data_IF_517806102564
#
_entry.id   IF_517806102564
#
_cell.length_a   1.000
_cell.length_b   1.000
_cell.length_c   1.000
_cell.angle_alpha   90.00
_cell.angle_beta   90.00
_cell.angle_gamma   90.00
#
_symmetry.space_group_name_H-M   'P 1'
#
loop_
_entity.id
_entity.type
_entity.pdbx_description
1 polymer ?
#
# COMPACT_ATOMS: atom_id res chain seq x y z
N UNK A 1 1.10 77.88 64.32
CA UNK A 1 2.34 78.49 63.51
C UNK A 1 2.87 78.13 62.53
N UNK A 2 3.67 79.05 62.19
CA UNK A 2 4.71 79.13 60.66
C UNK A 2 3.36 79.23 59.21
N UNK A 3 3.28 79.87 58.69
CA UNK A 3 3.95 80.47 57.71
C UNK A 3 3.95 79.50 55.89
N UNK A 4 3.40 79.58 55.05
CA UNK A 4 3.91 80.73 53.65
C UNK A 4 4.80 79.29 52.61
N UNK A 5 4.90 79.90 51.81
CA UNK A 5 4.63 81.17 50.69
C UNK A 5 4.56 80.80 49.10
N UNK A 6 4.19 81.84 48.43
CA UNK A 6 4.51 82.26 47.00
C UNK A 6 4.98 81.29 45.88
N UNK A 7 5.15 81.55 44.85
CA UNK A 7 4.81 82.78 43.78
C UNK A 7 4.18 82.40 42.33
N UNK A 8 3.47 83.27 42.03
CA UNK A 8 3.35 83.72 40.54
C UNK A 8 3.66 83.10 39.45
N UNK A 9 3.95 83.42 37.87
CA UNK A 9 3.33 84.72 37.56
C UNK A 9 3.35 83.96 35.65
N UNK A 10 2.73 84.79 35.03
CA UNK A 10 1.30 85.39 34.73
C UNK A 10 -0.04 84.95 33.82
N UNK A 11 -0.56 85.42 32.79
CA UNK A 11 -0.15 86.68 31.77
C UNK A 11 -1.64 86.67 30.97
N UNK A 12 -1.96 88.01 30.24
CA UNK A 12 -2.86 88.41 29.60
C UNK A 12 -4.43 88.20 29.77
N UNK A 13 -5.32 89.39 29.76
CA UNK A 13 -6.37 89.80 29.86
C UNK A 13 -7.22 90.52 28.31
N UNK A 14 -8.50 90.11 28.82
CA UNK A 14 -9.47 90.63 28.19
C UNK A 14 -10.66 91.50 28.53
N UNK A 15 -11.35 92.43 28.58
CA UNK A 15 -12.60 92.46 29.03
C UNK A 15 -13.72 91.83 29.26
N UNK A 16 -15.10 91.19 30.34
CA UNK A 16 -15.45 92.62 31.33
C UNK A 16 -16.67 93.41 30.11
N UNK A 17 -17.33 93.62 31.00
CA UNK A 17 -18.52 92.73 32.10
C UNK A 17 -19.88 93.41 32.03
N UNK A 18 -21.05 92.64 32.37
CA UNK A 18 -22.32 93.26 32.96
C UNK A 18 -23.18 92.16 32.68
N UNK A 19 -24.12 92.15 34.14
CA UNK A 19 -25.04 90.75 34.43
C UNK A 19 -26.08 91.28 35.62
N UNK A 20 -26.92 90.14 35.94
CA UNK A 20 -27.95 90.56 36.63
C UNK A 20 -29.31 90.11 36.29
N UNK A 21 -30.43 89.08 36.83
CA UNK A 21 -30.22 88.34 38.00
C UNK A 21 -31.70 87.83 38.16
N UNK A 22 -31.47 87.31 39.09
CA UNK A 22 -32.82 86.52 40.07
C UNK A 22 -33.32 85.04 39.11
N UNK A 23 -34.25 84.17 39.95
CA UNK A 23 -34.72 82.85 39.61
C UNK A 23 -36.34 82.93 39.40
N UNK A 24 -36.85 81.74 39.33
CA UNK A 24 -37.53 80.86 39.86
C UNK A 24 -37.42 79.44 39.83
N UNK A 25 -37.75 78.44 40.61
CA UNK A 25 -37.44 76.76 40.52
C UNK A 25 -37.79 75.83 39.03
N UNK A 26 -37.07 74.63 39.12
CA UNK A 26 -37.26 73.87 38.14
C UNK A 26 -37.24 72.73 39.49
N UNK A 27 -38.00 71.83 39.22
CA UNK A 27 -38.42 70.46 40.32
C UNK A 27 -37.79 69.80 40.31
N UNK A 28 -37.59 69.24 41.46
CA UNK A 28 -36.96 67.70 41.77
C UNK A 28 -37.07 66.59 41.18
N UNK A 29 -36.10 66.38 40.12
CA UNK A 29 -36.00 65.13 39.48
C UNK A 29 -35.93 64.01 40.55
N UNK A 30 -36.62 63.18 40.35
CA UNK A 30 -35.96 61.77 40.85
C UNK A 30 -35.05 61.17 40.41
N UNK A 31 -33.69 61.46 40.39
CA UNK A 31 -32.82 60.14 39.82
C UNK A 31 -32.66 59.18 39.57
N UNK A 32 -33.60 58.66 38.66
CA UNK A 32 -33.60 57.47 38.82
C UNK A 32 -32.00 56.10 39.15
N UNK A 33 -32.13 55.35 39.99
CA UNK A 33 -30.52 54.50 40.11
C UNK A 33 -30.47 54.16 38.66
N UNK A 34 -28.96 54.66 38.23
CA UNK A 34 -28.53 53.60 36.79
C UNK A 34 -28.46 52.85 36.87
N UNK A 35 -28.91 52.09 36.21
CA UNK A 35 -29.41 50.94 35.07
C UNK A 35 -27.88 49.89 35.00
N UNK A 36 -27.49 49.20 35.95
CA UNK A 36 -26.42 48.20 36.11
C UNK A 36 -26.55 47.26 35.27
N UNK A 37 -25.70 47.47 34.04
CA UNK A 37 -25.67 45.85 32.52
C UNK A 37 -25.24 44.99 33.74
N UNK A 38 -26.36 44.14 32.66
CA UNK A 38 -26.67 42.62 33.07
C UNK A 38 -24.93 42.21 32.89
N UNK A 39 -24.82 41.31 33.94
CA UNK A 39 -23.81 40.94 33.38
C UNK A 39 -23.74 39.93 32.11
N UNK A 40 -22.56 40.13 31.25
CA UNK A 40 -22.95 39.29 30.08
C UNK A 40 -23.03 37.94 30.21
N UNK A 41 -23.83 37.03 29.49
CA UNK A 41 -23.86 35.80 30.15
C UNK A 41 -22.96 34.78 29.42
N UNK A 42 -22.14 34.03 30.42
CA UNK A 42 -21.30 33.18 29.74
C UNK A 42 -21.18 32.78 28.40
N UNK A 43 -20.65 32.53 27.18
CA UNK A 43 -20.79 31.63 26.08
C UNK A 43 -20.96 30.64 26.23
N UNK A 44 -22.08 29.86 26.31
CA UNK A 44 -22.29 28.39 25.60
C UNK A 44 -21.10 28.04 24.87
N UNK A 45 -20.50 26.75 25.27
CA UNK A 45 -19.98 25.98 24.89
C UNK A 45 -20.73 25.61 23.51
N UNK A 46 -20.47 26.22 22.83
CA UNK A 46 -21.06 26.15 21.22
C UNK A 46 -21.61 24.10 21.07
N UNK A 47 -22.25 23.82 21.04
CA UNK A 47 -22.77 22.43 20.78
C UNK A 47 -21.71 21.70 19.24
N UNK A 48 -21.05 20.86 19.71
CA UNK A 48 -20.15 20.54 18.67
C UNK A 48 -21.09 20.46 17.17
N UNK A 49 -20.39 21.25 16.51
CA UNK A 49 -21.24 21.06 15.25
C UNK A 49 -21.60 20.08 14.21
N UNK A 50 -22.80 19.62 14.14
CA UNK A 50 -22.98 17.99 13.92
C UNK A 50 -22.61 17.63 12.94
N UNK A 51 -21.25 17.03 12.32
CA UNK A 51 -20.26 16.89 11.36
C UNK A 51 -21.76 16.33 10.06
N UNK A 52 -21.56 17.77 9.23
CA UNK A 52 -22.44 16.86 8.41
C UNK A 52 -22.31 15.03 7.58
N UNK A 53 -22.92 14.54 7.60
CA UNK A 53 -22.77 12.99 7.24
C UNK A 53 -22.03 12.94 6.07
N UNK A 54 -20.66 12.07 6.14
CA UNK A 54 -20.10 12.61 5.18
C UNK A 54 -20.65 11.37 3.82
N UNK A 55 -20.23 12.35 2.93
CA UNK A 55 -20.16 11.89 1.42
C UNK A 55 -20.32 10.59 1.30
N UNK A 56 -21.60 9.94 0.73
CA UNK A 56 -21.09 8.31 0.16
C UNK A 56 -20.03 8.24 -0.57
N UNK A 57 -19.11 6.94 -0.36
CA UNK A 57 -18.09 6.56 -0.63
C UNK A 57 -18.10 6.63 -2.14
N UNK A 58 -16.80 7.03 -2.97
CA UNK A 58 -17.19 7.21 -4.10
C UNK A 58 -17.23 6.11 -4.96
N UNK A 59 -17.37 5.40 -5.92
CA UNK A 59 -17.40 3.77 -6.32
C UNK A 59 -15.85 3.67 -7.17
N UNK A 60 -15.28 2.81 -6.71
CA UNK A 60 -13.80 3.11 -7.19
C UNK A 60 -13.80 2.92 -8.44
N UNK A 61 -14.09 2.55 -9.35
CA UNK A 61 -14.01 2.37 -10.66
C UNK A 61 -15.00 3.63 -11.41
N UNK A 62 -14.42 5.02 -12.20
CA UNK A 62 -15.42 5.56 -13.00
C UNK A 62 -15.07 5.99 -14.54
N UNK A 63 -16.02 5.58 -15.55
CA UNK A 63 -15.76 5.75 -16.55
C UNK A 63 -15.05 7.06 -17.21
N UNK A 64 -13.94 6.41 -18.24
CA UNK A 64 -13.48 7.87 -18.68
C UNK A 64 -12.71 7.65 -19.89
N UNK A 65 -12.32 8.44 -20.70
CA UNK A 65 -12.13 8.61 -22.06
C UNK A 65 -10.64 8.48 -22.56
N UNK A 66 -9.43 8.21 -23.52
CA UNK A 66 -8.48 7.88 -23.74
C UNK A 66 -7.69 9.06 -23.88
N UNK A 67 -7.95 10.11 -23.91
CA UNK A 67 -7.64 11.36 -23.69
C UNK A 67 -7.01 11.92 -21.87
N UNK A 68 -8.01 11.00 -21.24
CA UNK A 68 -7.73 11.67 -19.98
C UNK A 68 -6.54 10.77 -19.06
N UNK A 69 -6.01 9.49 -19.79
CA UNK A 69 -4.78 8.54 -19.40
C UNK A 69 -3.53 9.39 -20.21
N UNK A 70 -2.41 10.06 -18.61
CA UNK A 70 -1.54 10.72 -19.33
C UNK A 70 -0.64 10.48 -20.48
N UNK A 71 -0.19 10.84 -21.99
CA UNK A 71 0.53 9.88 -22.89
C UNK A 71 0.29 8.52 -22.87
N UNK A 72 -1.26 8.11 -23.34
CA UNK A 72 -1.50 6.88 -23.96
C UNK A 72 -1.07 6.77 -24.92
N UNK A 73 -0.30 5.51 -25.66
CA UNK A 73 -0.52 4.28 -24.28
C UNK A 73 0.52 4.04 -23.88
N UNK A 74 1.67 4.79 -23.23
CA UNK A 74 2.70 4.40 -22.82
C UNK A 74 3.59 3.98 -23.23
N UNK A 75 4.89 3.60 -22.46
CA UNK A 75 5.68 2.92 -23.71
C UNK A 75 5.61 1.49 -23.79
N UNK A 76 5.99 0.89 -24.89
CA UNK A 76 5.71 -0.54 -25.27
C UNK A 76 4.44 -1.41 -25.31
N UNK A 77 3.09 -0.24 -26.10
CA UNK A 77 2.01 -1.65 -25.65
C UNK A 77 1.58 -2.70 -26.52
N UNK A 78 3.00 -3.06 -27.09
CA UNK A 78 2.95 -4.63 -27.44
C UNK A 78 3.15 -5.62 -26.72
N UNK A 79 3.89 -5.12 -26.01
CA UNK A 79 4.41 -5.73 -24.41
C UNK A 79 3.75 -6.04 -23.56
N UNK A 80 2.79 -5.41 -23.10
CA UNK A 80 1.23 -5.28 -22.37
C UNK A 80 0.65 -6.40 -23.04
N UNK A 81 0.49 -6.19 -24.39
CA UNK A 81 -0.62 -7.38 -24.97
C UNK A 81 0.32 -8.89 -25.25
N UNK A 82 1.59 -8.65 -24.78
CA UNK A 82 2.44 -10.02 -24.50
C UNK A 82 1.50 -10.74 -23.37
N UNK A 83 1.82 -9.76 -22.16
CA UNK A 83 1.43 -10.18 -20.50
C UNK A 83 0.25 -10.40 -20.43
N UNK A 84 -0.94 -10.07 -21.62
CA UNK A 84 -2.59 -10.36 -21.44
C UNK A 84 -2.41 -11.81 -22.30
N UNK A 85 -1.91 -11.82 -23.05
CA UNK A 85 -1.76 -13.45 -23.53
C UNK A 85 -1.14 -14.14 -22.61
N UNK A 86 -0.31 -14.28 -21.84
CA UNK A 86 -0.29 -14.84 -20.65
C UNK A 86 -1.83 -14.71 -19.73
N UNK A 87 -2.47 -13.77 -19.56
CA UNK A 87 -3.80 -13.81 -18.79
C UNK A 87 -4.79 -14.55 -19.70
N UNK A 88 -4.38 -14.37 -20.61
CA UNK A 88 -5.89 -15.34 -21.70
C UNK A 88 -5.98 -16.51 -21.78
N UNK A 89 -4.32 -17.64 -20.95
CA UNK A 89 -4.71 -18.46 -20.93
C UNK A 89 -5.44 -19.27 -19.46
N UNK A 90 -5.71 -18.32 -18.53
CA UNK A 90 -6.61 -18.34 -17.77
C UNK A 90 -7.93 -17.46 -17.66
N UNK A 91 -7.88 -16.44 -18.76
CA UNK A 91 -9.89 -15.90 -18.77
C UNK A 91 -10.17 -16.33 -20.18
N UNK A 92 -9.93 -17.31 -20.77
CA UNK A 92 -10.45 -17.18 -22.18
C UNK A 92 -11.76 -18.16 -21.65
N UNK A 93 -12.43 -18.88 -20.79
CA UNK A 93 -12.96 -19.47 -20.10
C UNK A 93 -14.64 -19.30 -20.36
N UNK A 94 -14.26 -17.56 -20.10
CA UNK A 94 -15.17 -16.39 -19.88
C UNK A 94 -15.52 -15.85 -21.33
N UNK A 95 -16.80 -15.61 -21.59
CA UNK A 95 -17.58 -15.52 -22.77
C UNK A 95 -17.33 -14.12 -23.17
N UNK A 96 -16.68 -13.03 -22.56
CA UNK A 96 -16.27 -11.71 -22.95
C UNK A 96 -15.18 -11.74 -23.47
N UNK A 97 -14.47 -12.76 -22.80
CA UNK A 97 -12.74 -12.94 -23.33
C UNK A 97 -12.47 -14.03 -24.00
N UNK A 98 -13.49 -14.52 -24.69
CA UNK A 98 -12.82 -15.69 -25.62
C UNK A 98 -12.62 -15.13 -27.21
N UNK A 99 -13.25 -13.85 -27.69
CA UNK A 99 -12.69 -13.59 -29.07
C UNK A 99 -11.63 -12.49 -28.72
N UNK A 100 -11.81 -12.00 -27.91
CA UNK A 100 -10.81 -10.76 -27.23
C UNK A 100 -9.73 -11.83 -27.22
N UNK A 101 -9.48 -12.78 -26.48
CA UNK A 101 -8.13 -13.82 -26.52
C UNK A 101 -7.53 -13.98 -27.80
N UNK A 102 -8.13 -14.66 -28.79
CA UNK A 102 -7.98 -15.11 -29.71
C UNK A 102 -7.31 -13.71 -30.94
N UNK A 103 -8.42 -12.42 -30.82
CA UNK A 103 -7.72 -11.42 -31.65
C UNK A 103 -6.40 -10.88 -30.84
N UNK A 104 -6.66 -10.91 -29.30
CA UNK A 104 -4.81 -10.44 -28.80
C UNK A 104 -3.58 -11.47 -29.33
N UNK A 105 -4.00 -13.25 -29.80
CA UNK A 105 -3.17 -14.42 -30.21
C UNK A 105 -2.47 -13.80 -31.68
N UNK A 106 -3.88 -13.00 -32.23
CA UNK A 106 -3.70 -12.99 -33.94
C UNK A 106 -2.94 -11.60 -34.29
N UNK A 107 -2.63 -10.55 -33.26
CA UNK A 107 -1.86 -9.51 -33.25
C UNK A 107 -0.57 -9.43 -34.44
N UNK A 108 -1.00 -8.22 -35.24
CA UNK A 108 0.84 -8.25 -36.04
C UNK A 108 1.35 -8.02 -34.86
N UNK A 109 2.93 -8.10 -34.74
CA UNK A 109 4.12 -7.50 -33.70
C UNK A 109 4.19 -6.03 -33.99
N UNK A 110 4.28 -5.02 -33.37
CA UNK A 110 4.35 -4.00 -33.31
C UNK A 110 3.58 -2.89 -32.04
N UNK A 111 3.79 -1.70 -31.43
CA UNK A 111 3.03 -0.89 -31.02
C UNK A 111 1.48 -1.00 -31.07
N UNK A 112 1.83 -0.10 -32.41
CA UNK A 112 0.67 0.74 -32.98
C UNK A 112 -0.11 -0.49 -33.73
N UNK A 113 -0.10 -1.73 -33.24
CA UNK A 113 -1.41 -2.99 -33.23
C UNK A 113 -2.21 -3.14 -32.05
N UNK A 114 -0.96 -3.11 -30.92
CA UNK A 114 -1.77 -3.12 -29.74
C UNK A 114 -2.29 -2.23 -29.17
N UNK A 115 -1.87 -0.56 -29.52
CA UNK A 115 -2.89 0.26 -29.29
C UNK A 115 -4.15 -0.19 -29.76
N UNK A 116 -3.89 -0.13 -31.14
CA UNK A 116 -5.70 -0.15 -31.61
C UNK A 116 -6.45 -1.47 -31.17
N UNK A 117 -5.82 -2.74 -31.01
CA UNK A 117 -6.30 -3.92 -30.15
C UNK A 117 -7.20 -2.97 -28.49
N UNK A 118 -5.98 -2.52 -28.31
CA UNK A 118 -6.44 -2.19 -26.55
C UNK A 118 -7.93 -0.57 -27.15
N UNK A 119 -7.72 0.02 -27.84
CA UNK A 119 -9.18 0.99 -28.10
C UNK A 119 -9.94 0.58 -28.76
N UNK A 120 -10.15 -0.53 -29.81
CA UNK A 120 -11.58 -1.28 -29.94
C UNK A 120 -11.81 -2.00 -29.16
N UNK A 121 -11.07 -2.56 -28.14
CA UNK A 121 -11.84 -4.12 -27.49
C UNK A 121 -12.02 -3.55 -26.06
N UNK A 122 -11.60 -2.41 -25.47
CA UNK A 122 -11.63 -1.97 -24.21
C UNK A 122 -12.26 -0.44 -23.97
N UNK A 123 -13.29 -0.80 -22.91
CA UNK A 123 -13.27 1.20 -22.53
C UNK A 123 -12.33 0.63 -21.15
N UNK A 124 -11.73 2.31 -20.83
CA UNK A 124 -10.82 3.04 -19.76
C UNK A 124 -11.98 3.00 -18.44
N UNK A 125 -11.47 2.83 -17.23
CA UNK A 125 -12.17 3.33 -16.05
C UNK A 125 -11.20 3.96 -14.76
N UNK A 126 -11.57 4.94 -14.94
CA UNK A 126 -10.36 5.64 -13.89
C UNK A 126 -10.86 5.40 -12.50
N UNK A 127 -9.62 4.43 -11.64
CA UNK A 127 -9.69 4.56 -10.44
C UNK A 127 -9.79 5.21 -9.60
N UNK A 128 -10.71 5.20 -8.22
CA UNK A 128 -10.30 6.75 -7.53
C UNK A 128 -10.72 5.30 -6.01
N UNK A 129 -10.21 6.76 -4.79
CA UNK A 129 -10.39 6.22 -3.61
C UNK A 129 -12.21 6.49 -3.25
N UNK A 130 -12.06 6.32 -1.97
CA UNK A 130 -13.44 6.22 -1.56
C UNK A 130 -13.73 8.00 -0.94
N UNK A 131 -12.69 8.76 -1.12
CA UNK A 131 -12.99 10.17 -0.71
C UNK A 131 -13.28 10.84 -2.06
N UNK A 132 -12.86 10.28 -2.86
CA UNK A 132 -13.05 10.48 -4.69
C UNK A 132 -11.37 10.89 -5.34
N UNK A 133 -10.39 10.91 -4.58
CA UNK A 133 -8.82 11.14 -5.06
C UNK A 133 -8.66 9.93 -5.89
N UNK A 134 -7.91 10.24 -7.37
CA UNK A 134 -7.36 9.43 -8.31
C UNK A 134 -5.95 8.81 -8.27
N UNK A 135 -5.28 9.82 -7.16
CA UNK A 135 -4.31 9.38 -6.64
C UNK A 135 -3.88 8.42 -5.48
N UNK A 136 -2.83 7.41 -5.40
CA UNK A 136 -2.06 6.71 -4.25
C UNK A 136 -1.06 6.08 -4.63
N UNK A 137 -0.71 5.21 -3.64
CA UNK A 137 0.60 4.51 -3.43
C UNK A 137 1.04 3.72 -4.52
N UNK A 138 2.21 3.90 -5.13
CA UNK A 138 2.85 2.61 -6.02
C UNK A 138 3.56 2.47 -5.38
N UNK A 139 3.97 0.93 -5.29
CA UNK A 139 5.13 0.17 -4.72
C UNK A 139 6.26 -0.72 -6.11
N UNK A 140 7.36 -1.32 -5.68
CA UNK A 140 7.84 -2.15 -6.49
C UNK A 140 8.31 -3.87 -5.89
N UNK A 141 7.69 -4.94 -6.49
CA UNK A 141 8.52 -5.90 -6.23
C UNK A 141 8.96 -6.68 -7.09
N UNK A 142 9.94 -7.51 -6.97
CA UNK A 142 10.71 -8.52 -7.75
C UNK A 142 10.87 -10.10 -7.59
N UNK A 143 11.43 -10.87 -8.43
CA UNK A 143 12.16 -12.25 -7.99
C UNK A 143 13.21 -11.72 -7.20
N UNK A 144 13.46 -12.23 -6.06
CA UNK A 144 14.96 -11.92 -5.49
C UNK A 144 15.77 -13.04 -5.93
N UNK A 145 16.99 -13.09 -5.91
CA UNK A 145 18.28 -14.26 -6.21
C UNK A 145 19.00 -14.21 -4.77
N UNK A 146 18.86 -15.83 -4.00
CA UNK A 146 19.20 -15.96 -2.89
C UNK A 146 20.06 -17.36 -3.00
N UNK A 147 21.07 -17.10 -2.14
CA UNK A 147 22.79 -18.45 -1.72
C UNK A 147 21.84 -19.60 -0.81
N UNK A 148 21.94 -20.55 -1.82
CA UNK A 148 20.99 -22.16 -1.10
C UNK A 148 21.98 -23.49 -1.22
N UNK A 149 20.95 -24.17 -0.65
CA UNK A 149 21.77 -26.19 -1.13
C UNK A 149 20.45 -26.43 -0.89
N UNK A 150 20.52 -27.69 -1.57
CA UNK A 150 19.89 -28.86 -1.18
C UNK A 150 19.77 -29.85 0.30
N UNK A 151 20.61 -29.37 0.59
CA UNK A 151 20.83 -30.13 2.14
C UNK A 151 21.09 -29.20 3.28
N UNK A 152 20.51 -29.24 4.85
CA UNK A 152 20.92 -28.22 5.38
C UNK A 152 22.42 -28.45 5.42
N UNK A 153 22.96 -27.16 6.18
CA UNK A 153 24.47 -27.38 6.53
C UNK A 153 24.76 -25.75 7.53
N UNK A 154 25.72 -25.96 8.16
CA UNK A 154 26.53 -24.34 8.84
C UNK A 154 26.76 -23.43 7.59
N UNK A 155 26.58 -23.19 6.47
CA UNK A 155 26.37 -22.47 5.46
C UNK A 155 25.25 -22.20 5.01
N UNK A 156 24.32 -23.27 4.92
CA UNK A 156 22.71 -23.09 4.79
C UNK A 156 22.15 -23.40 5.46
N UNK A 157 21.88 -23.00 7.12
CA UNK A 157 20.69 -23.46 8.12
C UNK A 157 19.32 -23.29 7.76
N UNK A 158 19.02 -21.87 7.13
CA UNK A 158 17.45 -21.69 7.22
C UNK A 158 16.67 -22.53 5.86
N UNK A 159 15.87 -23.05 6.14
CA UNK A 159 15.30 -23.85 5.77
C UNK A 159 13.85 -22.79 4.78
N UNK A 160 13.65 -23.31 3.47
CA UNK A 160 12.46 -22.70 2.60
C UNK A 160 11.12 -24.01 2.62
N UNK A 161 10.46 -23.80 3.37
CA UNK A 161 9.02 -24.43 3.70
C UNK A 161 8.64 -24.68 2.56
N UNK A 162 7.66 -25.88 2.07
CA UNK A 162 6.69 -25.79 1.21
C UNK A 162 5.35 -25.86 2.29
N UNK A 163 4.25 -26.33 1.92
CA UNK A 163 3.00 -26.72 2.44
C UNK A 163 2.81 -28.09 3.72
N UNK A 164 2.62 -27.03 4.78
CA UNK A 164 2.64 -28.55 5.43
C UNK A 164 1.22 -29.11 5.80
N UNK A 165 0.96 -30.60 5.64
CA UNK A 165 -0.44 -31.35 5.55
C UNK A 165 -1.50 -31.11 6.62
N UNK A 166 -1.13 -30.35 8.05
CA UNK A 166 -2.22 -29.83 8.77
C UNK A 166 -2.77 -28.85 8.50
N UNK A 167 -2.33 -28.03 7.36
CA UNK A 167 -2.32 -26.48 6.95
C UNK A 167 -3.84 -26.15 6.41
N UNK A 168 -4.62 -26.25 7.15
CA UNK A 168 -6.11 -25.99 6.25
C UNK A 168 -6.70 -24.72 5.40
N UNK A 169 -7.53 -24.82 4.53
CA UNK A 169 -7.52 -23.51 3.32
C UNK A 169 -9.44 -23.39 4.19
N UNK A 170 -9.52 -22.63 4.38
CA UNK A 170 -11.03 -22.47 5.02
C UNK A 170 -11.80 -21.09 4.12
N UNK A 171 -12.47 -22.11 3.40
CA UNK A 171 -13.20 -21.37 2.20
C UNK A 171 -14.79 -21.47 2.70
N UNK A 172 -15.48 -20.47 3.69
CA UNK A 172 -16.85 -20.87 4.00
C UNK A 172 -17.40 -19.46 3.21
N UNK A 173 -17.06 -18.89 2.36
CA UNK A 173 -17.44 -17.44 1.92
C UNK A 173 -18.82 -17.27 0.99
N UNK A 174 -19.66 -18.64 0.91
CA UNK A 174 -20.73 -18.72 0.31
C UNK A 174 -21.78 -18.61 1.42
N UNK A 175 -21.47 -19.38 2.16
CA UNK A 175 -22.72 -19.22 3.27
C UNK A 175 -22.21 -18.01 3.63
N UNK A 176 -21.14 -17.46 3.82
CA UNK A 176 -20.67 -16.55 5.09
C UNK A 176 -20.20 -15.18 4.01
N UNK A 177 -20.75 -14.39 3.67
CA UNK A 177 -19.99 -13.78 2.31
C UNK A 177 -19.07 -12.37 2.87
N UNK A 178 -19.09 -12.15 3.72
CA UNK A 178 -18.02 -11.34 4.41
C UNK A 178 -16.88 -12.05 4.80
N UNK A 179 -16.54 -13.18 4.48
CA UNK A 179 -15.25 -13.99 4.66
C UNK A 179 -14.98 -14.22 3.34
N UNK A 180 -15.46 -13.89 1.98
CA UNK A 180 -14.91 -13.79 1.21
C UNK A 180 -13.52 -12.87 0.49
N UNK A 181 -13.47 -12.07 1.44
CA UNK A 181 -12.58 -11.02 1.47
C UNK A 181 -10.89 -11.77 2.58
N UNK A 182 -11.44 -12.67 3.47
CA UNK A 182 -10.25 -13.34 4.40
C UNK A 182 -9.61 -14.66 3.93
N UNK A 183 -8.60 -14.61 3.77
CA UNK A 183 -7.64 -15.57 3.63
C UNK A 183 -7.33 -16.93 4.88
N UNK A 184 -8.67 -16.83 5.44
CA UNK A 184 -9.07 -17.72 6.40
C UNK A 184 -7.97 -19.28 6.44
N UNK A 185 -6.88 -19.64 7.27
CA UNK A 185 -5.87 -20.81 7.31
C UNK A 185 -6.42 -21.13 8.99
N UNK A 186 -6.07 -22.66 8.97
CA UNK A 186 -6.32 -23.09 10.62
C UNK A 186 -5.75 -24.75 10.52
N UNK A 187 -5.53 -25.29 11.62
CA UNK A 187 -5.24 -26.33 11.82
C UNK A 187 -6.86 -27.28 12.47
N UNK A 188 -6.78 -28.55 12.70
CA UNK A 188 -7.40 -28.85 13.49
C UNK A 188 -7.08 -29.27 15.02
N UNK A 189 -7.89 -28.94 15.78
CA UNK A 189 -7.64 -29.33 17.47
C UNK A 189 -8.38 -30.37 17.82
N UNK A 190 -8.65 -31.65 17.97
CA UNK A 190 -9.45 -32.72 18.37
C UNK A 190 -10.44 -32.49 17.20
N UNK A 191 -11.85 -31.71 17.42
CA UNK A 191 -12.81 -31.56 16.72
C UNK A 191 -13.00 -29.71 16.47
N UNK A 192 -11.99 -29.16 16.60
CA UNK A 192 -12.28 -27.25 16.59
C UNK A 192 -11.15 -26.98 15.19
N UNK A 193 -11.35 -26.51 14.59
CA UNK A 193 -10.52 -25.69 13.35
C UNK A 193 -10.35 -24.15 14.51
N UNK A 194 -8.95 -24.07 14.37
CA UNK A 194 -8.33 -23.06 14.92
C UNK A 194 -7.07 -22.07 14.13
N UNK A 195 -7.00 -21.36 14.23
CA UNK A 195 -5.67 -20.53 13.77
C UNK A 195 -5.12 -21.16 13.50
N UNK A 196 -3.97 -20.82 12.49
CA UNK A 196 -2.70 -21.36 11.98
C UNK A 196 -1.69 -21.06 12.88
N UNK A 197 -0.56 -21.73 13.05
CA UNK A 197 0.74 -21.53 13.65
C UNK A 197 1.22 -19.78 13.02
N UNK A 198 1.40 -18.93 13.98
CA UNK A 198 2.29 -17.75 13.44
C UNK A 198 3.76 -18.53 13.73
N UNK A 199 4.41 -16.82 12.68
CA UNK A 199 5.85 -17.44 12.25
C UNK A 199 6.51 -17.58 13.99
N UNK A 200 6.36 -16.94 15.20
CA UNK A 200 7.23 -17.45 16.29
C UNK A 200 7.21 -19.08 16.52
N UNK A 201 5.97 -19.21 16.68
CA UNK A 201 5.73 -20.84 16.42
C UNK A 201 5.78 -21.73 15.65
N UNK A 202 6.07 -21.47 14.74
CA UNK A 202 6.76 -22.23 13.12
C UNK A 202 8.27 -22.08 13.61
N UNK A 203 8.69 -20.71 13.81
CA UNK A 203 10.09 -21.08 14.32
C UNK A 203 10.70 -21.82 15.11
N UNK A 204 10.11 -22.18 16.49
CA UNK A 204 9.64 -22.58 17.55
C UNK A 204 9.35 -24.77 17.03
N UNK A 205 9.02 -24.75 15.82
CA UNK A 205 8.30 -26.00 15.28
C UNK A 205 9.23 -26.42 14.31
N UNK A 206 10.17 -25.83 13.37
CA UNK A 206 11.32 -26.12 12.16
C UNK A 206 11.61 -27.91 11.92
N UNK A 207 11.63 -28.60 13.15
CA UNK A 207 11.83 -29.77 12.79
C UNK A 207 10.60 -30.49 12.67
N UNK A 208 9.78 -29.76 12.86
CA UNK A 208 8.23 -30.43 12.22
C UNK A 208 7.99 -30.28 11.16
N UNK A 209 9.10 -29.38 10.32
CA UNK A 209 8.76 -28.79 9.06
C UNK A 209 9.74 -29.02 7.82
N UNK A 210 10.41 -29.78 8.73
CA UNK A 210 11.93 -30.07 7.98
C UNK A 210 11.53 -31.11 7.01
N UNK A 211 10.84 -32.36 7.10
CA UNK A 211 10.32 -32.82 5.83
C UNK A 211 9.60 -32.26 4.48
N UNK A 212 9.17 -30.81 5.20
CA UNK A 212 8.93 -30.30 3.90
C UNK A 212 9.88 -28.91 3.87
N UNK A 213 11.05 -28.69 3.83
CA UNK A 213 12.13 -27.92 3.10
C UNK A 213 12.30 -28.44 1.90
N UNK A 214 12.05 -27.47 0.76
CA UNK A 214 12.34 -27.29 -0.47
C UNK A 214 13.79 -27.19 -0.63
N UNK A 215 14.48 -25.99 -0.01
CA UNK A 215 15.95 -25.75 -0.12
C UNK A 215 16.53 -24.90 1.14
N UNK A 216 17.62 -24.75 1.29
CA UNK A 216 18.58 -24.09 2.55
C UNK A 216 19.26 -23.11 2.29
N UNK A 217 18.78 -21.69 2.91
CA UNK A 217 19.71 -20.86 2.74
C UNK A 217 20.10 -20.35 3.49
N UNK A 218 21.44 -19.19 3.52
CA UNK A 218 22.34 -18.47 4.05
C UNK A 218 21.71 -17.76 5.25
N UNK A 219 21.08 -17.02 4.68
CA UNK A 219 20.93 -15.29 4.96
C UNK A 219 19.31 -15.67 5.58
N UNK A 220 19.17 -15.16 7.22
CA UNK A 220 17.48 -15.25 7.55
C UNK A 220 16.60 -14.31 7.28
N UNK A 221 16.96 -13.30 6.83
CA UNK A 221 16.84 -11.77 6.58
C UNK A 221 16.38 -11.82 4.73
N UNK A 222 17.21 -12.57 3.80
CA UNK A 222 17.17 -13.11 3.06
C UNK A 222 16.13 -13.54 2.36
N UNK A 223 15.70 -14.74 3.61
CA UNK A 223 14.74 -15.55 3.31
C UNK A 223 13.66 -15.20 4.20
N UNK A 224 13.24 -14.21 5.12
CA UNK A 224 12.41 -12.95 4.78
C UNK A 224 11.63 -12.02 4.15
N UNK A 225 12.60 -11.32 3.92
CA UNK A 225 12.36 -10.66 2.55
C UNK A 225 11.95 -11.62 1.06
N UNK A 226 12.24 -13.01 1.01
CA UNK A 226 11.70 -14.16 -0.06
C UNK A 226 10.37 -14.37 0.65
N UNK A 227 9.77 -14.19 1.94
CA UNK A 227 8.28 -14.46 2.18
C UNK A 227 7.64 -13.08 1.89
N UNK A 228 8.24 -11.90 1.68
CA UNK A 228 7.52 -10.56 1.22
C UNK A 228 7.14 -10.59 0.05
N UNK A 229 8.95 -11.18 -1.10
CA UNK A 229 7.95 -11.08 -2.10
C UNK A 229 7.45 -11.89 -3.29
N UNK A 230 7.54 -12.82 -2.10
CA UNK A 230 6.25 -14.48 -2.61
C UNK A 230 6.78 -15.36 -3.57
N UNK A 231 7.58 -14.78 -4.10
CA UNK A 231 8.78 -15.68 -4.95
C UNK A 231 10.08 -15.24 -4.91
N UNK A 232 10.89 -16.16 -5.64
CA UNK A 232 12.50 -15.97 -5.66
C UNK A 232 13.17 -17.34 -6.34
N UNK A 233 14.93 -17.56 -6.99
CA UNK A 233 15.53 -18.33 -6.56
C UNK A 233 16.60 -18.46 -5.97
N UNK A 234 16.64 -19.76 -6.03
CA UNK A 234 17.76 -20.06 -4.85
C UNK A 234 19.03 -20.76 -5.57
N UNK A 235 20.27 -19.73 -6.02
CA UNK A 235 21.82 -20.85 -6.51
C UNK A 235 22.26 -21.60 -5.64
N UNK A 236 22.41 -22.70 -6.34
CA UNK A 236 23.29 -23.98 -5.75
C UNK A 236 24.62 -23.74 -5.76
N UNK A 237 25.82 -24.03 -4.90
CA UNK A 237 26.50 -24.39 -5.09
C UNK A 237 27.19 -24.86 -6.56
N UNK A 238 27.01 -25.08 -7.50
CA UNK A 238 26.97 -25.72 -8.99
C UNK A 238 26.95 -25.08 -9.21
N UNK A 239 26.45 -23.48 -9.42
CA UNK A 239 25.65 -22.86 -10.28
C UNK A 239 24.03 -23.19 -10.73
N UNK A 240 23.87 -24.38 -10.50
CA UNK A 240 22.14 -24.62 -10.96
C UNK A 240 21.29 -23.45 -9.90
N UNK A 241 20.33 -23.34 -10.31
CA UNK A 241 19.37 -22.34 -9.61
C UNK A 241 17.62 -23.14 -9.51
N UNK A 242 17.33 -23.29 -8.53
CA UNK A 242 15.74 -23.75 -7.66
C UNK A 242 15.16 -21.95 -8.13
N UNK A 243 13.63 -22.86 -8.75
CA UNK A 243 13.01 -22.04 -8.75
C UNK A 243 11.96 -22.03 -7.50
N UNK A 244 11.44 -20.80 -6.47
CA UNK A 244 10.62 -21.17 -6.01
C UNK A 244 9.52 -20.01 -5.87
N UNK A 245 8.00 -20.18 -5.83
CA UNK A 245 6.70 -19.63 -5.78
C UNK A 245 5.72 -20.14 -4.59
N UNK A 246 5.31 -18.72 -4.65
CA UNK A 246 4.04 -18.65 -3.75
C UNK A 246 3.52 -20.44 -3.94
N UNK A 247 2.97 -20.49 -2.65
CA UNK A 247 1.94 -22.16 -2.57
C UNK A 247 0.95 -21.95 -1.63
N UNK A 248 1.33 -21.52 -0.42
CA UNK A 248 0.35 -21.18 0.67
C UNK A 248 1.02 -20.03 1.82
N UNK A 249 -0.06 -19.59 2.17
CA UNK A 249 -0.24 -18.88 3.50
C UNK A 249 -0.46 -19.03 4.76
N UNK A 250 0.69 -18.88 6.26
CA UNK A 250 -0.57 -19.37 7.68
C UNK A 250 -1.92 -18.42 8.21
N UNK A 251 -1.93 -17.37 7.17
CA UNK A 251 -3.40 -16.58 7.08
C UNK A 251 -3.04 -15.30 8.35
N UNK A 252 -2.26 -15.35 8.90
CA UNK A 252 -1.77 -14.38 9.57
C UNK A 252 -1.33 -12.58 9.07
N UNK A 253 -1.55 -11.83 9.59
CA UNK A 253 -1.56 -10.52 8.78
C UNK A 253 -0.27 -10.15 9.06
N UNK A 254 0.67 -9.50 7.66
CA UNK A 254 1.73 -8.98 7.49
C UNK A 254 1.70 -7.80 8.64
N UNK A 255 3.20 -7.86 9.49
CA UNK A 255 3.60 -6.43 9.98
C UNK A 255 5.07 -6.03 9.80
N UNK A 256 5.26 -4.76 9.22
CA UNK A 256 6.49 -4.44 8.88
C UNK A 256 7.62 -4.09 10.02
N UNK A 257 8.85 -4.91 10.21
CA UNK A 257 9.43 -5.17 11.07
C UNK A 257 10.63 -4.17 10.37
N UNK A 258 10.54 -2.95 9.85
CA UNK A 258 11.40 -2.16 9.23
C UNK A 258 11.02 -0.93 9.72
N UNK A 259 9.60 -0.66 9.69
CA UNK A 259 8.59 -0.32 10.42
C UNK A 259 8.65 -0.04 11.98
N UNK A 260 8.81 -1.17 12.54
CA UNK A 260 9.41 -1.78 14.37
C UNK A 260 10.66 -1.10 14.82
N UNK A 261 11.31 -1.50 13.52
CA UNK A 261 12.84 -0.53 13.86
C UNK A 261 12.87 0.72 14.22
N UNK A 262 11.99 1.00 13.06
CA UNK A 262 11.55 3.04 13.31
C UNK A 262 11.03 3.42 14.26
N UNK A 263 9.78 2.62 15.01
CA UNK A 263 9.09 2.86 16.24
C UNK A 263 9.74 2.98 17.23
N UNK A 264 10.93 2.07 17.29
CA UNK A 264 12.08 1.70 18.76
C UNK A 264 12.94 2.76 18.15
N UNK A 265 13.51 3.25 17.14
CA UNK A 265 14.25 4.82 17.15
C UNK A 265 15.26 3.87 16.65
N UNK A 266 15.60 2.40 16.16
CA UNK A 266 16.59 1.76 15.84
C UNK A 266 17.54 2.03 14.25
N UNK A 267 16.27 2.28 13.84
CA UNK A 267 16.70 2.60 11.86
C UNK A 267 15.94 4.23 11.74
N UNK A 268 16.58 4.78 11.20
CA UNK A 268 15.46 5.96 10.35
C UNK A 268 14.70 5.22 9.42
N UNK A 269 13.48 6.14 9.29
CA UNK A 269 12.71 5.55 7.90
C UNK A 269 13.34 5.43 6.72
N UNK A 270 14.20 6.19 6.10
CA UNK A 270 15.54 5.73 5.13
C UNK A 270 16.06 4.61 5.14
N UNK A 271 16.59 4.32 6.13
CA UNK A 271 17.29 3.13 6.78
C UNK A 271 16.20 1.73 7.06
N UNK A 272 15.09 1.51 6.45
CA UNK A 272 14.28 0.43 7.10
C UNK A 272 14.22 -0.25 5.87
N UNK A 273 15.17 -0.09 4.93
CA UNK A 273 15.14 -1.20 3.72
C UNK A 273 15.71 -2.51 3.60
N UNK A 274 16.21 -3.50 2.73
CA UNK A 274 16.57 -4.37 3.25
C UNK A 274 17.96 -4.50 3.92
N UNK A 275 18.96 -3.52 3.20
CA UNK A 275 19.78 -3.87 3.32
C UNK A 275 20.62 -2.60 4.83
N UNK A 276 19.35 -1.88 5.29
CA UNK A 276 19.45 -1.69 6.33
C UNK A 276 19.14 -2.33 7.26
N UNK A 277 18.17 -2.88 7.48
CA UNK A 277 17.41 -4.60 7.90
C UNK A 277 18.73 -5.41 8.10
N UNK A 278 19.43 -5.73 7.04
CA UNK A 278 20.60 -6.76 7.18
C UNK A 278 21.71 -6.17 8.04
N UNK A 279 22.29 -4.56 7.83
CA UNK A 279 23.28 -4.20 8.69
C UNK A 279 22.92 -3.99 10.21
N UNK A 280 21.65 -3.84 10.79
CA UNK A 280 20.96 -4.01 12.06
C UNK A 280 21.23 -5.26 12.35
N UNK A 281 21.02 -6.34 11.91
CA UNK A 281 21.11 -7.69 12.26
C UNK A 281 22.35 -8.30 12.06
N UNK A 282 23.27 -7.69 11.64
CA UNK A 282 24.88 -8.17 12.06
C UNK A 282 25.43 -7.14 13.15
N UNK A 283 24.91 -6.44 13.36
CA UNK A 283 24.82 -5.85 14.99
C UNK A 283 24.15 -5.76 16.02
N UNK A 284 23.02 -6.60 15.70
CA UNK A 284 22.12 -7.36 16.67
C UNK A 284 21.56 -8.85 16.53
N UNK A 285 22.27 -9.70 16.36
CA UNK A 285 22.38 -10.94 16.15
C UNK A 285 21.36 -11.60 17.16
N UNK A 286 21.43 -11.58 18.53
CA UNK A 286 20.66 -11.85 19.09
C UNK A 286 19.44 -11.31 19.68
N UNK A 287 19.20 -10.52 18.92
CA UNK A 287 17.38 -9.52 18.86
C UNK A 287 17.04 -10.08 17.58
N UNK A 288 17.58 -10.81 16.54
CA UNK A 288 16.82 -11.16 15.37
C UNK A 288 15.64 -11.98 14.82
N UNK A 289 15.94 -13.16 16.04
CA UNK A 289 14.80 -13.83 16.04
C UNK A 289 13.68 -13.08 16.44
N UNK A 290 14.11 -12.31 17.66
CA UNK A 290 12.89 -11.67 18.12
C UNK A 290 12.12 -10.70 17.10
N UNK A 291 13.02 -9.71 16.34
CA UNK A 291 12.60 -8.58 15.55
C UNK A 291 11.60 -9.54 14.08
N UNK A 292 12.33 -10.72 13.53
CA UNK A 292 11.63 -11.41 12.53
C UNK A 292 10.42 -11.81 12.75
N UNK A 293 10.46 -12.71 14.08
CA UNK A 293 9.29 -13.18 14.50
C UNK A 293 7.75 -11.89 15.55
N UNK A 294 8.33 -11.05 15.10
CA UNK A 294 7.19 -10.06 15.09
C UNK A 294 6.15 -9.48 14.38
N UNK A 295 6.92 -10.05 12.95
CA UNK A 295 5.75 -10.36 11.58
C UNK A 295 5.21 -11.73 12.15
N UNK A 296 3.72 -11.91 12.49
CA UNK A 296 3.13 -13.64 12.60
C UNK A 296 2.98 -13.95 11.56
N UNK A 297 3.07 -13.29 10.35
CA UNK A 297 2.82 -13.67 8.98
C UNK A 297 3.48 -15.00 8.25
N UNK A 298 3.38 -15.71 7.52
CA UNK A 298 4.55 -16.70 6.94
C UNK A 298 3.64 -17.30 5.62
N UNK A 299 4.99 -17.28 4.69
CA UNK A 299 4.11 -18.15 3.10
C UNK A 299 4.70 -19.20 3.09
N UNK A 300 4.51 -20.44 2.74
CA UNK A 300 4.73 -21.64 2.20
C UNK A 300 4.63 -21.89 0.80
N UNK A 301 5.79 -22.42 0.19
CA UNK A 301 6.73 -22.10 -0.81
C UNK A 301 6.21 -23.58 -1.87
N UNK A 302 6.50 -23.99 -3.29
CA UNK A 302 6.91 -24.79 -3.92
C UNK A 302 7.89 -24.65 -4.68
N UNK A 303 8.54 -25.66 -5.11
CA UNK A 303 9.23 -25.77 -6.54
C UNK A 303 8.68 -24.88 -7.90
N UNK A 304 8.71 -24.48 -8.73
CA UNK A 304 8.64 -23.96 -10.58
C UNK A 304 9.50 -24.59 -11.76
N UNK A 305 9.28 -24.72 -12.16
CA UNK A 305 9.79 -25.69 -13.52
C UNK A 305 10.76 -24.32 -13.82
N UNK A 306 12.49 -24.72 -14.12
CA UNK A 306 13.66 -24.19 -14.19
C UNK A 306 12.89 -23.33 -15.48
N UNK A 307 13.01 -23.42 -16.41
CA UNK A 307 12.51 -22.86 -18.01
C UNK A 307 11.43 -22.10 -17.88
N UNK A 308 10.66 -21.73 -16.91
CA UNK A 308 10.00 -20.98 -16.87
C UNK A 308 9.46 -19.53 -17.24
N UNK A 309 8.72 -18.69 -17.91
CA UNK A 309 9.31 -17.25 -18.11
C UNK A 309 9.46 -16.13 -16.88
N UNK A 310 8.50 -16.70 -16.05
CA UNK A 310 8.35 -15.69 -14.61
C UNK A 310 7.94 -16.30 -13.13
N UNK A 311 7.74 -16.02 -12.38
CA UNK A 311 7.10 -16.24 -11.04
C UNK A 311 5.53 -16.78 -11.27
N UNK A 312 4.89 -17.40 -10.89
CA UNK A 312 3.32 -17.13 -11.03
C UNK A 312 2.86 -16.44 -10.03
N UNK A 313 2.05 -15.39 -10.68
CA UNK A 313 1.23 -14.56 -9.89
C UNK A 313 -0.42 -15.20 -9.40
N UNK A 314 -0.76 -14.25 -8.30
CA UNK A 314 -2.31 -14.63 -7.95
C UNK A 314 -3.36 -15.38 -9.10
N UNK A 315 -3.29 -14.35 -9.93
CA UNK A 315 -4.04 -14.89 -11.66
C UNK A 315 -3.89 -16.54 -11.54
N UNK A 316 -2.72 -17.22 -11.82
CA UNK A 316 -2.54 -18.46 -11.72
C UNK A 316 -1.46 -18.52 -13.29
N UNK A 317 -0.92 -17.36 -13.58
CA UNK A 317 -0.15 -17.21 -15.18
C UNK A 317 0.92 -16.81 -14.50
N UNK A 318 2.25 -16.60 -15.56
CA UNK A 318 3.58 -16.33 -15.43
C UNK A 318 3.46 -14.98 -15.11
N UNK A 319 4.50 -13.86 -14.34
CA UNK A 319 4.32 -12.82 -13.87
C UNK A 319 5.79 -12.31 -15.32
N UNK A 320 5.13 -11.34 -16.31
CA UNK A 320 5.94 -10.54 -17.01
C UNK A 320 6.65 -9.26 -16.62
N UNK A 321 7.82 -9.27 -16.54
CA UNK A 321 8.88 -8.19 -16.14
C UNK A 321 8.45 -6.80 -16.42
N UNK A 322 7.90 -5.76 -15.74
CA UNK A 322 7.68 -4.28 -15.79
C UNK A 322 6.26 -4.84 -16.59
N UNK A 323 5.39 -5.26 -16.66
CA UNK A 323 4.34 -5.57 -17.09
C UNK A 323 3.46 -6.38 -16.40
N UNK A 324 3.66 -6.84 -15.39
CA UNK A 324 2.58 -7.44 -14.10
C UNK A 324 2.64 -6.53 -13.29
N UNK A 325 1.15 -6.32 -12.79
CA UNK A 325 0.97 -5.41 -11.84
C UNK A 325 0.33 -6.45 -10.71
N UNK A 326 0.63 -5.76 -9.53
CA UNK A 326 -0.14 -6.35 -8.02
C UNK A 326 -1.20 -5.43 -7.46
N UNK A 327 -2.60 -5.86 -7.52
CA UNK A 327 -3.13 -4.93 -7.31
C UNK A 327 -4.65 -5.61 -5.91
N UNK A 328 -5.23 -5.06 -5.19
CA UNK A 328 -6.13 -5.19 -4.69
C UNK A 328 -7.62 -5.87 -5.41
N UNK A 329 -7.48 -7.28 -5.53
CA UNK A 329 -8.38 -7.81 -6.60
C UNK A 329 -10.11 -7.56 -6.07
N UNK A 330 -10.31 -7.03 -5.14
CA UNK A 330 -11.46 -6.47 -4.60
C UNK A 330 -12.11 -5.03 -5.12
N UNK A 331 -11.40 -4.60 -5.88
CA UNK A 331 -11.69 -3.14 -6.91
C UNK A 331 -11.14 -3.71 -8.11
N UNK A 332 -10.02 -4.33 -8.53
CA UNK A 332 -9.45 -4.50 -9.87
C UNK A 332 -9.22 -6.20 -10.43
N UNK A 333 -10.10 -6.30 -11.08
CA UNK A 333 -10.26 -7.71 -11.82
C UNK A 333 -9.18 -8.25 -12.03
N UNK A 334 -8.76 -9.57 -11.62
CA UNK A 334 -7.35 -10.44 -11.80
C UNK A 334 -7.28 -10.33 -13.53
N UNK A 335 -6.23 -10.01 -14.46
CA UNK A 335 -6.41 -10.31 -16.00
C UNK A 335 -7.40 -8.84 -16.74
N UNK A 336 -7.31 -8.11 -16.04
CA UNK A 336 -7.49 -6.53 -16.47
C UNK A 336 -6.34 -6.21 -17.17
N UNK A 337 -6.59 -5.38 -18.07
CA UNK A 337 -4.98 -4.31 -17.92
C UNK A 337 -5.42 -3.45 -17.50
N UNK A 338 -4.17 -2.35 -16.88
CA UNK A 338 -4.45 -1.50 -16.00
C UNK A 338 -3.44 -0.34 -16.76
N UNK A 339 -3.42 0.96 -17.02
CA UNK A 339 -2.88 1.73 -17.46
C UNK A 339 -2.36 2.64 -15.86
N UNK A 340 -0.86 2.43 -15.75
CA UNK A 340 -0.13 3.32 -14.75
C UNK A 340 0.42 4.60 -15.30
N UNK A 341 0.11 5.57 -14.39
CA UNK A 341 1.38 7.56 -14.77
C UNK A 341 1.67 7.38 -13.10
N UNK A 342 2.58 6.90 -12.80
CA UNK A 342 3.60 6.95 -12.06
C UNK A 342 4.87 8.06 -12.10
N UNK A 343 5.63 8.34 -11.47
CA UNK A 343 6.98 8.42 -11.83
C UNK A 343 8.28 7.26 -12.04
N UNK A 344 9.05 7.42 -12.56
CA UNK A 344 10.40 6.48 -11.98
C UNK A 344 11.24 6.66 -10.51
N UNK A 345 11.36 5.39 -9.64
CA UNK A 345 12.25 5.64 -8.31
C UNK A 345 13.23 6.79 -8.43
N UNK A 346 13.38 7.21 -7.14
CA UNK A 346 14.26 8.83 -7.20
C UNK A 346 14.33 9.42 -8.45
N UNK A 347 13.19 9.86 -9.40
CA UNK A 347 13.44 11.01 -10.48
C UNK A 347 12.05 11.51 -10.63
N UNK A 348 12.36 12.36 -11.15
CA UNK A 348 10.51 13.02 -11.35
C UNK A 348 10.36 13.47 -12.88
N UNK A 349 11.38 11.95 -13.82
CA UNK A 349 10.39 11.41 -15.01
C UNK A 349 9.31 10.62 -14.97
N UNK A 350 8.34 11.10 -15.90
CA UNK A 350 7.11 10.14 -15.67
C UNK A 350 7.26 8.73 -16.65
N UNK A 351 6.82 7.77 -15.86
CA UNK A 351 6.48 6.46 -15.31
C UNK A 351 5.23 6.45 -15.93
N UNK A 352 5.09 5.84 -17.65
CA UNK A 352 3.54 6.05 -17.97
C UNK A 352 3.36 4.71 -18.70
N UNK A 353 2.57 3.81 -18.35
CA UNK A 353 2.78 2.19 -18.99
C UNK A 353 1.74 1.55 -18.52
N UNK A 354 0.72 0.40 -19.88
CA UNK A 354 0.20 0.07 -20.03
C UNK A 354 0.88 -1.43 -19.13
N UNK A 355 -0.07 -2.18 -18.10
CA UNK A 355 0.49 -3.65 -17.35
C UNK A 355 -0.67 -4.16 -17.47
N UNK A 356 -0.46 -5.33 -16.72
CA UNK A 356 -1.81 -6.27 -16.47
C UNK A 356 -1.97 -6.51 -14.93
N UNK A 357 -3.14 -7.02 -14.29
CA UNK A 357 -3.33 -6.90 -13.15
C UNK A 357 -3.62 -8.91 -12.79
N UNK A 358 -2.11 -9.08 -12.70
CA UNK A 358 -1.83 -10.37 -12.92
C UNK A 358 -1.73 -11.11 -11.20
N UNK A 359 -1.12 -10.48 -10.28
CA UNK A 359 -1.00 -10.91 -9.12
C UNK A 359 -1.38 -9.79 -7.60
N UNK A 360 -1.67 -10.35 -6.64
CA UNK A 360 -2.06 -9.76 -5.23
C UNK A 360 -1.00 -10.20 -4.19
N UNK A 361 -0.67 -8.83 -3.42
CA UNK A 361 -0.36 -8.78 -2.20
C UNK A 361 -0.53 -8.10 -1.42
N UNK A 362 -0.27 -9.13 0.01
CA UNK A 362 -1.38 -9.28 1.81
C UNK A 362 -1.54 -7.38 2.13
N UNK A 363 -0.44 -6.80 1.60
CA UNK A 363 -0.40 -5.29 1.97
C UNK A 363 -0.85 -4.56 0.90
N UNK A 364 -1.32 -4.90 -0.23
CA UNK A 364 -1.86 -4.25 -1.81
C UNK A 364 -3.51 -4.09 -1.33
N UNK A 365 -4.00 -3.06 -0.77
CA UNK A 365 -5.00 -2.97 -0.67
C UNK A 365 -5.16 -1.78 -0.69
N UNK A 366 -6.88 -1.44 -0.59
CA UNK A 366 -7.56 -0.05 -1.58
C UNK A 366 -7.54 0.03 -2.95
N UNK A 367 -8.49 1.54 -3.51
CA UNK A 367 -8.53 1.70 -4.88
C UNK A 367 -7.45 1.68 -5.68
N UNK A 368 -6.67 2.84 -5.06
CA UNK A 368 -5.60 3.29 -5.91
C UNK A 368 -4.24 2.49 -4.92
N UNK A 369 -4.11 1.60 -5.30
CA UNK A 369 -2.49 1.18 -5.22
C UNK A 369 -2.42 0.00 -5.60
N UNK A 370 -1.32 -0.25 -5.79
CA UNK A 370 -0.47 -0.92 -6.40
C UNK A 370 0.67 -1.48 -6.55
N UNK A 371 1.93 -2.83 -6.86
CA UNK A 371 2.69 -2.49 -6.45
C UNK A 371 3.46 -3.26 -7.84
N UNK A 372 4.44 -2.85 -8.57
CA UNK A 372 5.32 -2.90 -9.87
C UNK A 372 5.79 -4.06 -10.06
N UNK A 373 5.92 -5.04 -10.77
CA UNK A 373 6.68 -6.36 -10.92
C UNK A 373 8.16 -5.80 -11.63
N UNK A 374 9.24 -5.77 -11.19
CA UNK A 374 10.50 -5.40 -11.97
C UNK A 374 11.23 -6.38 -13.01
N UNK A 375 10.71 -7.78 -12.27
CA UNK A 375 11.07 -9.00 -12.99
C UNK A 375 12.06 -9.24 -11.70
N UNK A 376 13.14 -9.95 -12.44
CA UNK A 376 14.40 -11.04 -11.40
C UNK A 376 15.38 -10.44 -11.35
N UNK A 377 16.57 -10.57 -10.25
CA UNK A 377 17.75 -10.16 -9.77
C UNK A 377 18.41 -8.85 -8.84
N UNK A 378 19.43 -8.29 -9.26
CA UNK A 378 19.46 -7.52 -8.51
C UNK A 378 18.89 -6.13 -8.94
N UNK A 379 19.24 -5.75 -10.46
CA UNK A 379 18.98 -4.23 -10.52
C UNK A 379 17.11 -4.10 -10.43
N UNK A 380 16.56 -5.39 -10.46
CA UNK A 380 15.47 -5.09 -10.31
C UNK A 380 14.42 -5.15 -8.64
N UNK A 381 15.33 -5.43 -7.82
CA UNK A 381 15.83 -5.80 -6.47
C UNK A 381 15.73 -3.72 -6.19
N UNK A 382 16.49 -3.21 -6.57
CA UNK A 382 17.16 -2.02 -6.57
C UNK A 382 16.02 -1.16 -6.81
N UNK A 383 15.22 -1.39 -8.20
CA UNK A 383 14.16 -0.76 -8.45
C UNK A 383 13.24 -0.77 -7.78
N UNK A 384 12.67 -1.80 -7.39
CA UNK A 384 11.78 -2.06 -6.62
C UNK A 384 11.67 -1.78 -4.87
N UNK A 385 13.22 -2.24 -4.45
CA UNK A 385 13.40 -1.02 -2.96
C UNK A 385 13.21 0.46 -3.20
N UNK A 386 13.50 1.32 -4.33
CA UNK A 386 13.45 2.15 -4.65
C UNK A 386 12.36 2.73 -4.73
N UNK A 387 11.33 2.08 -5.40
CA UNK A 387 10.08 2.53 -5.42
C UNK A 387 9.12 2.99 -4.30
N UNK A 388 8.72 4.10 -4.46
CA UNK A 388 7.55 4.75 -3.67
C UNK A 388 7.05 5.87 -4.06
N UNK A 389 6.23 5.60 -4.84
CA UNK A 389 5.78 6.66 -5.73
C UNK A 389 4.51 7.34 -5.45
N UNK A 390 3.60 8.49 -5.76
CA UNK A 390 2.07 8.74 -5.89
C UNK A 390 1.48 8.46 -7.60
N UNK A 391 0.93 8.04 -7.60
CA UNK A 391 0.57 7.60 -9.26
C UNK A 391 -0.91 7.07 -8.90
N UNK A 392 -1.55 6.86 -10.16
CA UNK A 392 -2.82 7.10 -10.97
C UNK A 392 -3.26 6.10 -12.04
N UNK A 393 -4.35 5.12 -11.53
CA UNK A 393 -4.40 3.83 -11.93
C UNK A 393 -5.80 4.27 -12.99
N UNK A 394 -6.04 3.08 -14.17
CA UNK A 394 -6.81 3.27 -14.93
C UNK A 394 -7.45 1.73 -15.45
N UNK A 395 -8.23 1.26 -15.31
CA UNK A 395 -8.69 -0.19 -15.66
C UNK A 395 -9.19 -0.18 -16.86
N UNK A 396 -8.71 -0.95 -17.72
CA UNK A 396 -9.13 -1.40 -19.28
C UNK A 396 -10.50 -2.28 -18.71
N UNK A 397 -11.38 -2.06 -19.24
CA UNK A 397 -12.60 -3.20 -19.05
C UNK A 397 -13.03 -4.05 -20.13
N UNK A 398 -13.56 -5.19 -21.22
CA UNK A 398 -13.55 -5.66 -22.26
C UNK A 398 -15.30 -4.56 -22.58
N UNK A 399 -15.41 -4.39 -23.67
CA UNK A 399 -16.50 -4.24 -23.99
C UNK A 399 -17.56 -5.42 -24.27
#
# INVERSE_FOLDING_TARGET
MTMTLARGLALVAALLLAGGCATPPAGRTVACPASVPCPACPVCPGAPAAALPAPPAAKPLQSAAWGELPGWPGEHPAAAAAALIESCRVMEHKAQWQALCEQARALAPGDAAAQRFFESRFDPWRVVNPDGGDEGLITGYYEPLLRGARSRSAAFPHAIHGVPDDLLTIEFGDLFPQLKALRLRGRLEGRKVVPYYPRAELTRREAALESRAIAWVADPVELFFLHIQGSGRVELPDGSRIRVGYANQNGHPYRSIGRILVERGELSAAQASMEGIKAWARAHPERLGELLDSNPSYVFFRELDEGGPGPIGAQGVALTPERSLAVDATVIPLGSPVFLAATWPNSTEPLRRLMVAQDTGGAIRGPVRADFFWGFGHEAGARAGAMRQSGRLWVLLPR
#
